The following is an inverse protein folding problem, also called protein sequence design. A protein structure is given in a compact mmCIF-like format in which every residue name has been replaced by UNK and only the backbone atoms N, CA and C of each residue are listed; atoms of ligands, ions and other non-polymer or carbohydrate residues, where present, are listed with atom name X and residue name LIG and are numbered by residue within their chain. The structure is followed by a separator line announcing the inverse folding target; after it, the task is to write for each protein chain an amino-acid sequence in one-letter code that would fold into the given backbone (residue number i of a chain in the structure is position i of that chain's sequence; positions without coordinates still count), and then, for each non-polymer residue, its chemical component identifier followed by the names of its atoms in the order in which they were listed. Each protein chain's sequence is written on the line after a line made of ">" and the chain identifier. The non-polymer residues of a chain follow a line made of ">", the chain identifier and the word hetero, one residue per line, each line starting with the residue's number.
data_IF_587148960030
#
_entry.id   IF_587148960030
#
_cell.length_a   1.000
_cell.length_b   1.000
_cell.length_c   1.000
_cell.angle_alpha   90.00
_cell.angle_beta   90.00
_cell.angle_gamma   90.00
#
_symmetry.space_group_name_H-M   'P 1'
#
loop_
_entity.id
_entity.type
_entity.pdbx_description
1 polymer ?
#
# COMPACT_ATOMS: atom_id res chain seq x y z
N UNK A 1 11.14 6.67 58.00
CA UNK A 1 11.22 5.69 57.02
C UNK A 1 10.51 4.15 56.60
N UNK A 2 10.03 4.88 55.90
CA UNK A 2 8.96 4.25 55.05
C UNK A 2 9.38 4.10 52.78
N UNK A 3 10.16 4.46 53.04
CA UNK A 3 10.65 4.69 51.60
C UNK A 3 10.73 3.47 50.55
N UNK A 4 11.66 2.36 51.43
CA UNK A 4 12.20 1.06 50.82
C UNK A 4 10.99 0.27 50.48
N UNK A 5 9.75 0.20 51.54
CA UNK A 5 8.65 -0.83 51.24
C UNK A 5 7.72 -0.18 49.84
N UNK A 6 7.52 1.27 49.80
CA UNK A 6 6.21 1.55 48.83
C UNK A 6 7.27 1.22 47.69
N UNK A 7 8.59 1.61 47.31
CA UNK A 7 9.31 1.38 46.43
C UNK A 7 9.13 -0.51 46.12
N UNK A 8 9.34 -0.97 46.50
CA UNK A 8 9.11 -2.50 46.23
C UNK A 8 8.21 -2.75 46.10
N UNK A 9 6.95 -2.48 46.40
CA UNK A 9 5.49 -2.45 46.47
C UNK A 9 4.73 -1.94 45.09
N UNK A 10 5.56 -0.96 44.71
CA UNK A 10 5.47 0.01 43.49
C UNK A 10 6.24 -1.10 42.18
N UNK A 11 7.41 -1.56 42.17
CA UNK A 11 7.97 -2.67 41.54
C UNK A 11 7.27 -4.18 41.23
N UNK A 12 6.52 -4.70 42.37
CA UNK A 12 5.56 -6.30 42.28
C UNK A 12 4.42 -5.29 41.45
N UNK A 13 3.84 -4.06 41.53
CA UNK A 13 2.69 -3.46 40.94
C UNK A 13 2.94 -3.68 39.17
N UNK A 14 4.28 -2.75 38.98
CA UNK A 14 5.31 -2.73 37.67
C UNK A 14 5.03 -4.15 36.55
N UNK A 15 5.94 -5.30 37.69
CA UNK A 15 5.83 -6.72 37.05
C UNK A 15 4.47 -7.19 37.04
N UNK A 16 3.97 -7.45 38.18
CA UNK A 16 2.32 -7.70 38.07
C UNK A 16 1.77 -7.53 36.63
N UNK A 17 1.43 -6.23 36.30
CA UNK A 17 0.78 -5.72 34.76
C UNK A 17 1.65 -5.71 33.89
N UNK A 18 2.90 -6.31 33.57
CA UNK A 18 3.83 -6.73 32.59
C UNK A 18 3.08 -7.98 32.59
N UNK A 19 3.46 -8.97 33.61
CA UNK A 19 3.21 -10.18 32.95
C UNK A 19 1.42 -10.53 32.36
N UNK A 20 0.68 -9.64 32.75
CA UNK A 20 -0.58 -9.57 31.74
C UNK A 20 -0.25 -8.75 30.26
N UNK A 21 0.71 -8.20 30.12
CA UNK A 21 0.91 -8.18 28.74
C UNK A 21 1.29 -9.80 27.72
N UNK A 22 0.16 -10.17 26.99
CA UNK A 22 -0.12 -10.97 26.09
C UNK A 22 0.58 -10.43 24.90
N UNK A 23 2.17 -11.36 24.07
CA UNK A 23 2.70 -10.83 23.51
C UNK A 23 1.65 -10.73 22.38
N UNK A 24 1.28 -9.79 22.16
CA UNK A 24 0.15 -9.58 20.71
C UNK A 24 1.11 -10.42 19.42
N UNK A 25 1.04 -11.21 19.12
CA UNK A 25 1.80 -11.35 17.44
C UNK A 25 1.18 -10.82 16.51
N UNK A 26 1.60 -9.89 15.95
CA UNK A 26 0.47 -9.75 14.74
C UNK A 26 1.42 -10.45 13.54
N UNK A 27 2.05 -11.37 13.34
CA UNK A 27 2.17 -12.26 12.70
C UNK A 27 1.60 -13.26 12.38
N UNK A 28 0.55 -13.91 11.89
CA UNK A 28 -0.45 -14.95 11.61
C UNK A 28 0.85 -16.10 10.93
N UNK A 29 0.38 -17.28 10.87
CA UNK A 29 0.56 -17.97 9.85
C UNK A 29 0.64 -17.38 8.27
N UNK A 30 2.17 -17.17 7.97
CA UNK A 30 2.24 -17.11 6.72
C UNK A 30 1.66 -17.84 4.90
N UNK A 31 0.63 -17.63 4.84
CA UNK A 31 -0.09 -17.91 3.68
C UNK A 31 0.86 -18.48 2.68
N UNK A 32 0.73 -19.42 2.22
CA UNK A 32 1.62 -19.93 0.96
C UNK A 32 0.65 -20.02 -0.02
N UNK A 33 0.40 -19.55 -1.09
CA UNK A 33 -0.58 -19.97 -1.93
C UNK A 33 0.06 -21.30 -2.66
N UNK A 34 -0.77 -22.24 -3.17
CA UNK A 34 -0.35 -23.02 -3.87
C UNK A 34 0.16 -22.87 -5.58
N UNK A 35 0.97 -23.55 -5.73
CA UNK A 35 1.58 -23.12 -7.40
C UNK A 35 0.90 -23.24 -8.21
N UNK A 36 0.19 -22.52 -9.01
CA UNK A 36 -0.81 -22.26 -10.03
C UNK A 36 -0.61 -21.46 -10.84
N UNK A 37 -0.62 -21.92 -12.50
CA UNK A 37 -0.60 -20.94 -13.58
C UNK A 37 -1.26 -19.57 -13.11
N UNK A 38 -0.92 -18.48 -13.02
CA UNK A 38 -1.69 -16.95 -12.75
C UNK A 38 -2.36 -16.52 -13.89
N UNK A 39 -3.21 -16.20 -13.98
CA UNK A 39 -4.34 -15.65 -15.30
C UNK A 39 -3.16 -14.21 -16.07
N UNK A 40 -2.84 -13.73 -14.80
CA UNK A 40 -1.44 -12.93 -15.42
C UNK A 40 -0.40 -13.30 -16.50
N UNK A 41 0.24 -14.21 -16.26
CA UNK A 41 0.97 -15.02 -17.23
C UNK A 41 0.42 -14.75 -18.24
N UNK A 42 -0.69 -15.04 -18.66
CA UNK A 42 -1.36 -15.34 -20.10
C UNK A 42 -1.04 -14.01 -20.90
N UNK A 43 -0.94 -13.22 -20.07
CA UNK A 43 -0.68 -11.27 -20.83
C UNK A 43 0.72 -10.97 -20.75
N UNK A 44 1.47 -10.67 -21.59
CA UNK A 44 2.84 -9.54 -21.79
C UNK A 44 1.69 -8.34 -21.16
N UNK A 45 3.12 -8.01 -20.34
CA UNK A 45 3.25 -5.93 -19.82
C UNK A 45 3.25 -5.59 -20.55
N UNK A 46 2.66 -4.60 -20.05
CA UNK A 46 2.35 -3.46 -21.24
C UNK A 46 3.48 -2.28 -20.90
N UNK A 47 4.39 -1.37 -21.41
CA UNK A 47 4.89 -0.25 -20.62
C UNK A 47 3.84 0.73 -20.21
N UNK A 48 3.84 1.63 -18.87
CA UNK A 48 3.26 2.99 -18.60
C UNK A 48 3.59 4.16 -19.47
N UNK A 49 4.57 3.97 -19.99
CA UNK A 49 4.90 5.35 -20.86
C UNK A 49 3.83 4.73 -22.13
N UNK A 50 3.09 5.91 -23.08
CA UNK A 50 2.39 5.88 -23.80
C UNK A 50 1.28 5.48 -23.86
N UNK A 51 0.92 4.40 -22.81
CA UNK A 51 -0.25 4.32 -22.74
C UNK A 51 -1.25 4.78 -21.54
N UNK A 52 -0.34 5.26 -20.78
CA UNK A 52 -1.44 6.21 -19.86
C UNK A 52 -0.43 7.61 -19.54
N UNK A 53 -2.07 8.36 -19.44
CA UNK A 53 -1.84 9.83 -18.89
C UNK A 53 -2.02 10.32 -17.68
N UNK A 54 -1.06 11.21 -17.35
CA UNK A 54 -0.84 12.32 -15.63
C UNK A 54 -2.10 12.85 -15.69
N UNK A 55 -3.01 12.46 -15.06
CA UNK A 55 -4.21 13.55 -14.58
C UNK A 55 -3.61 14.61 -13.58
N UNK A 56 -2.92 14.47 -12.60
CA UNK A 56 -2.38 15.43 -11.37
C UNK A 56 -1.08 15.08 -11.12
N UNK A 57 -0.59 15.52 -10.28
CA UNK A 57 0.94 15.55 -9.28
C UNK A 57 1.61 15.15 -10.63
N UNK A 58 2.23 15.60 -11.45
CA UNK A 58 3.25 15.71 -12.68
C UNK A 58 4.77 15.27 -11.93
N UNK A 59 4.86 16.14 -11.36
CA UNK A 59 6.55 15.83 -10.61
C UNK A 59 6.53 14.87 -9.66
N UNK A 60 5.57 14.57 -9.39
CA UNK A 60 5.24 13.21 -8.39
C UNK A 60 5.24 11.69 -9.34
N UNK A 61 5.68 11.95 -10.55
CA UNK A 61 5.51 10.61 -11.30
C UNK A 61 7.02 10.65 -12.09
N UNK A 62 7.38 9.18 -11.32
CA UNK A 62 8.79 9.25 -12.14
C UNK A 62 9.07 7.95 -12.66
N UNK A 63 9.16 8.10 -14.40
CA UNK A 63 8.81 6.87 -15.00
C UNK A 63 10.32 6.29 -15.30
N UNK A 64 10.44 4.78 -15.05
CA UNK A 64 11.29 4.21 -14.57
C UNK A 64 11.42 3.15 -15.77
N UNK A 65 13.06 2.19 -15.89
CA UNK A 65 13.18 1.44 -16.84
C UNK A 65 12.52 1.73 -18.23
N UNK A 66 12.96 3.07 -19.21
CA UNK A 66 12.33 3.39 -20.20
C UNK A 66 11.06 3.61 -20.04
N UNK A 67 10.47 3.88 -18.99
CA UNK A 67 8.96 3.85 -18.82
C UNK A 67 7.92 2.27 -18.76
N UNK A 68 8.54 1.12 -18.08
CA UNK A 68 7.80 0.00 -18.09
C UNK A 68 7.25 0.37 -17.11
N UNK A 69 8.00 1.11 -15.83
CA UNK A 69 6.55 1.05 -14.67
C UNK A 69 6.89 2.69 -14.71
N UNK A 70 6.08 3.28 -13.92
CA UNK A 70 6.23 4.75 -12.72
C UNK A 70 6.14 4.38 -11.60
N UNK A 71 6.61 5.36 -10.83
CA UNK A 71 6.73 5.51 -8.85
C UNK A 71 5.52 6.62 -9.17
N UNK A 72 4.67 6.51 -8.23
CA UNK A 72 3.67 7.63 -7.67
C UNK A 72 3.69 8.02 -6.56
N UNK A 73 4.14 9.02 -6.41
CA UNK A 73 4.28 9.81 -5.03
C UNK A 73 3.39 10.37 -4.44
N UNK A 74 2.97 10.13 -3.07
CA UNK A 74 2.37 11.31 -2.23
C UNK A 74 2.99 11.61 -1.37
N UNK A 75 3.66 13.45 -1.49
CA UNK A 75 4.09 14.19 -0.58
C UNK A 75 3.72 15.16 0.39
N UNK A 76 3.70 16.04 1.08
CA UNK A 76 3.21 17.40 1.88
C UNK A 76 2.38 18.08 0.59
N UNK A 77 2.84 18.08 -0.79
CA UNK A 77 2.37 19.30 -1.56
C UNK A 77 1.52 18.38 -2.31
N UNK A 78 1.37 17.25 -3.21
CA UNK A 78 0.69 16.38 -3.64
C UNK A 78 0.78 15.43 -3.88
N UNK A 79 -0.28 14.62 -4.06
CA UNK A 79 -0.41 13.15 -4.60
C UNK A 79 -0.07 13.02 -6.01
N UNK A 80 -0.35 12.39 -6.71
CA UNK A 80 -0.12 12.25 -8.61
C UNK A 80 -1.15 10.88 -8.78
N UNK A 81 -1.46 10.95 -10.00
CA UNK A 81 -2.28 9.77 -10.40
C UNK A 81 -2.10 9.64 -12.09
N UNK A 82 -2.41 8.91 -12.42
CA UNK A 82 -2.46 8.17 -13.97
C UNK A 82 -3.89 7.45 -14.02
N UNK A 83 -4.22 7.96 -15.84
CA UNK A 83 -5.58 7.00 -16.31
C UNK A 83 -5.47 6.53 -17.65
N UNK A 84 -5.91 5.85 -17.61
CA UNK A 84 -5.62 4.95 -19.32
C UNK A 84 -5.98 6.30 -20.57
N UNK A 85 -5.18 5.79 -21.37
CA UNK A 85 -5.21 6.97 -22.66
C UNK A 85 -6.72 6.91 -23.15
N UNK A 86 -6.93 5.11 -23.41
CA UNK A 86 -8.16 4.61 -24.16
C UNK A 86 -9.60 4.72 -22.88
N UNK A 87 -10.81 4.63 -23.39
CA UNK A 87 -11.78 4.26 -22.52
C UNK A 87 -12.05 2.78 -22.91
N UNK A 88 -12.42 1.96 -21.94
CA UNK A 88 -12.84 1.04 -22.39
C UNK A 88 -14.07 0.12 -22.02
N UNK A 89 -14.93 -0.94 -22.62
CA UNK A 89 -16.24 -0.71 -22.17
C UNK A 89 -16.14 -2.29 -21.35
N UNK A 90 -15.49 -3.41 -21.92
CA UNK A 90 -14.82 -4.70 -21.50
C UNK A 90 -13.16 -4.93 -21.19
N UNK A 91 -12.57 -5.55 -20.12
CA UNK A 91 -11.56 -6.27 -20.52
C UNK A 91 -10.69 -6.51 -18.97
N UNK A 92 -9.44 -7.97 -19.24
CA UNK A 92 -9.14 -7.77 -17.79
C UNK A 92 -7.84 -6.34 -17.63
N UNK A 93 -8.17 -5.83 -16.55
CA UNK A 93 -7.54 -4.98 -16.01
C UNK A 93 -6.25 -5.58 -14.99
N UNK A 94 -5.06 -5.57 -15.36
CA UNK A 94 -4.34 -5.93 -14.32
C UNK A 94 -3.10 -4.95 -14.21
N UNK A 95 -2.34 -4.93 -13.01
CA UNK A 95 -0.91 -3.78 -12.87
C UNK A 95 -0.44 -4.66 -11.64
N UNK A 96 1.15 -4.58 -12.12
CA UNK A 96 1.97 -5.16 -10.77
C UNK A 96 2.32 -4.00 -9.74
N UNK A 97 1.70 -4.47 -9.08
CA UNK A 97 1.74 -3.46 -7.72
C UNK A 97 2.77 -3.52 -6.27
N UNK A 98 3.47 -2.65 -6.12
CA UNK A 98 4.54 -2.09 -4.91
C UNK A 98 4.07 -1.59 -4.18
N UNK A 99 3.22 -1.73 -2.91
CA UNK A 99 3.65 -0.98 -1.78
C UNK A 99 4.58 -0.11 -1.14
N UNK A 100 4.30 0.80 -0.74
CA UNK A 100 5.25 1.89 -0.10
C UNK A 100 5.25 1.00 1.60
N UNK A 101 6.66 1.33 1.84
CA UNK A 101 7.62 0.53 3.08
C UNK A 101 7.41 1.84 4.17
N UNK A 102 6.88 1.33 5.37
CA UNK A 102 7.20 2.71 6.05
C UNK A 102 5.83 2.74 6.84
N UNK A 103 5.68 3.84 7.43
CA UNK A 103 4.42 4.29 8.20
C UNK A 103 3.69 4.97 6.91
N UNK A 104 2.66 4.30 6.76
CA UNK A 104 1.58 4.47 5.28
C UNK A 104 0.29 4.98 6.23
N UNK A 105 -0.09 5.50 7.27
CA UNK A 105 -1.01 5.63 8.07
C UNK A 105 -1.87 6.94 7.35
N UNK A 106 -3.12 6.42 7.02
CA UNK A 106 -3.82 7.68 6.32
C UNK A 106 -3.60 8.33 4.62
N UNK A 107 -2.41 7.15 4.21
CA UNK A 107 -2.31 6.91 2.69
C UNK A 107 -2.61 6.12 2.52
N UNK A 108 -3.68 5.99 0.96
CA UNK A 108 -4.75 5.23 0.48
C UNK A 108 -3.70 5.11 -1.36
N UNK A 109 -3.43 3.79 -1.72
CA UNK A 109 -3.19 3.75 -2.88
C UNK A 109 -4.37 2.65 -3.91
N UNK A 110 -4.96 3.35 -4.72
CA UNK A 110 -5.76 2.83 -5.54
C UNK A 110 -5.30 2.47 -6.82
N UNK A 111 -6.22 1.06 -7.34
CA UNK A 111 -6.45 1.11 -8.34
C UNK A 111 -7.61 0.42 -9.24
N UNK A 112 -8.28 1.16 -9.96
CA UNK A 112 -9.48 1.33 -9.77
C UNK A 112 -10.50 1.49 -11.70
N UNK A 113 -10.98 1.24 -12.13
CA UNK A 113 -12.02 1.63 -12.91
C UNK A 113 -12.90 2.50 -12.63
N UNK A 114 -12.96 3.42 -13.34
CA UNK A 114 -14.65 4.31 -13.38
C UNK A 114 -14.97 4.73 -14.91
N UNK A 115 -16.58 4.78 -14.62
CA UNK A 115 -17.46 4.80 -15.65
C UNK A 115 -17.40 6.83 -15.63
N UNK A 116 -17.17 7.32 -16.70
CA UNK A 116 -17.38 8.60 -16.82
C UNK A 116 -19.03 8.97 -17.13
N UNK A 117 -19.77 9.02 -15.52
CA UNK A 117 -20.73 9.54 -15.84
C UNK A 117 -20.93 10.82 -15.67
N UNK A 118 -21.41 11.03 -17.37
CA UNK A 118 -21.68 12.35 -17.44
C UNK A 118 -23.31 12.46 -17.21
N UNK A 119 -23.87 12.85 -16.50
CA UNK A 119 -25.55 13.10 -16.41
C UNK A 119 -25.33 14.15 -17.84
N UNK A 120 -26.40 13.86 -18.72
CA UNK A 120 -26.72 14.90 -19.56
C UNK A 120 -27.57 15.56 -19.17
#
# INVERSE_FOLDING_TARGET
>A
MTFLPQRFLLSCLVLFNCSFLLPVFSRGFIYKPPNVEHLTDHFHPTPVAGNMLTIFGAPNIHMKSNGSYADIILDKTSGSGLVSKEKYFHGFFSAAIRLPVGVTSGVVLAFYVRSSFLVK
#
